data_IF_784447781009
#
_entry.id   IF_784447781009
#
_cell.length_a   1.000
_cell.length_b   1.000
_cell.length_c   1.000
_cell.angle_alpha   90.00
_cell.angle_beta   90.00
_cell.angle_gamma   90.00
#
_symmetry.space_group_name_H-M   'P 1'
#
loop_
_entity.id
_entity.type
_entity.pdbx_description
1 polymer ?
#
# COMPACT_ATOMS: atom_id res chain seq x y z
N UNK A 1 -8.99 30.48 17.45
CA UNK A 1 -7.88 28.98 16.85
C UNK A 1 -9.03 28.28 15.91
N UNK A 2 -10.19 27.89 16.00
CA UNK A 2 -10.87 26.63 15.11
C UNK A 2 -11.26 27.43 13.78
N UNK A 3 -11.46 28.87 13.65
CA UNK A 3 -12.29 28.99 12.30
C UNK A 3 -11.20 29.40 11.51
N UNK A 4 -9.59 29.21 11.77
CA UNK A 4 -8.33 29.52 10.96
C UNK A 4 -8.39 28.15 10.27
N UNK A 5 -8.74 26.80 10.83
CA UNK A 5 -8.50 26.05 10.36
C UNK A 5 -9.44 25.24 9.18
N UNK A 6 -10.24 25.93 8.67
CA UNK A 6 -11.36 26.05 7.61
C UNK A 6 -10.56 26.87 6.19
N UNK A 7 -10.37 28.20 6.90
CA UNK A 7 -9.99 28.86 5.67
C UNK A 7 -8.50 28.46 4.70
N UNK A 8 -7.91 28.12 6.03
CA UNK A 8 -6.43 27.31 5.32
C UNK A 8 -6.58 26.56 4.28
N UNK A 9 -7.42 25.42 4.42
CA UNK A 9 -8.09 24.41 3.55
C UNK A 9 -8.98 24.89 2.83
N UNK A 10 -9.75 25.82 3.02
CA UNK A 10 -10.61 26.20 1.52
C UNK A 10 -9.47 27.29 0.54
N UNK A 11 -8.59 28.12 1.00
CA UNK A 11 -7.45 28.78 0.29
C UNK A 11 -6.99 27.92 -0.28
N UNK A 12 -6.14 27.20 -0.38
CA UNK A 12 -5.66 25.53 -1.31
C UNK A 12 -6.28 25.16 -1.82
N UNK A 13 -7.23 25.00 -1.72
CA UNK A 13 -8.37 24.31 -2.89
C UNK A 13 -9.25 25.58 -4.13
N UNK A 14 -9.33 26.23 -3.55
CA UNK A 14 -9.50 27.90 -4.88
C UNK A 14 -8.72 27.43 -6.00
N UNK A 15 -9.83 27.84 -6.83
CA UNK A 15 -9.53 28.07 -8.57
C UNK A 15 -9.08 29.56 -8.28
N UNK A 16 -8.30 30.03 -9.30
CA UNK A 16 -8.16 31.32 -9.26
C UNK A 16 -9.38 31.16 -11.01
N UNK A 17 -9.26 32.66 -11.86
CA UNK A 17 -9.83 32.62 -12.86
C UNK A 17 -8.62 31.49 -14.03
N UNK A 18 -7.59 31.67 -13.54
CA UNK A 18 -6.19 31.11 -14.30
C UNK A 18 -6.07 29.47 -14.06
N UNK A 19 -7.54 29.29 -13.05
CA UNK A 19 -7.29 27.88 -12.84
C UNK A 19 -6.75 27.43 -11.38
N UNK A 20 -5.97 26.74 -10.92
CA UNK A 20 -4.93 26.20 -9.80
C UNK A 20 -3.97 25.44 -10.35
N UNK A 21 -2.58 25.74 -9.23
CA UNK A 21 -1.41 25.27 -10.19
C UNK A 21 -1.02 23.90 -9.84
N UNK A 22 -1.47 23.70 -8.59
CA UNK A 22 -1.14 21.75 -7.96
C UNK A 22 -2.13 21.49 -7.12
N UNK A 23 -3.08 20.72 -7.44
CA UNK A 23 -4.10 19.61 -5.95
C UNK A 23 -2.95 19.57 -4.87
N UNK A 24 -3.36 19.97 -3.59
CA UNK A 24 -2.88 19.43 -2.75
C UNK A 24 -4.13 18.79 -1.88
N UNK A 25 -3.65 17.46 -1.61
CA UNK A 25 -4.24 16.79 -0.33
C UNK A 25 -3.58 16.30 0.66
N UNK A 26 -3.69 16.80 2.14
CA UNK A 26 -3.66 16.73 3.24
C UNK A 26 -3.98 15.72 4.57
N UNK A 27 -4.66 14.77 3.37
CA UNK A 27 -4.83 13.81 4.64
C UNK A 27 -3.75 13.12 5.11
N UNK A 28 -2.62 12.68 4.29
CA UNK A 28 -1.61 12.06 4.68
C UNK A 28 -0.62 13.11 5.87
N UNK A 29 -1.23 12.99 7.14
CA UNK A 29 -0.59 13.57 8.20
C UNK A 29 -1.26 12.77 8.86
N UNK A 30 -0.06 12.77 10.61
CA UNK A 30 -0.95 12.19 11.60
C UNK A 30 -2.39 12.60 11.99
N UNK A 31 -3.24 11.43 12.26
CA UNK A 31 -4.62 11.40 12.51
C UNK A 31 -5.14 13.00 11.94
N UNK A 32 -5.84 12.99 10.80
CA UNK A 32 -6.06 14.00 10.23
C UNK A 32 -7.51 14.72 10.85
N UNK A 33 -8.10 13.85 11.27
CA UNK A 33 -9.79 14.47 11.88
C UNK A 33 -9.30 15.26 13.22
N UNK A 34 -7.85 15.14 13.79
CA UNK A 34 -8.02 15.82 15.23
C UNK A 34 -6.80 16.33 15.37
N UNK A 35 -5.87 16.06 14.32
CA UNK A 35 -4.01 16.95 14.74
C UNK A 35 -4.56 18.31 13.86
N UNK A 36 -3.58 19.79 13.79
CA UNK A 36 -3.57 20.82 12.96
C UNK A 36 -2.61 20.42 11.59
N UNK A 37 -2.63 21.27 10.57
CA UNK A 37 -2.14 21.14 9.36
C UNK A 37 -0.75 20.55 9.73
N UNK A 38 0.18 21.27 10.71
CA UNK A 38 1.47 21.40 10.78
C UNK A 38 1.58 20.90 12.02
N UNK A 39 2.49 19.61 11.99
CA UNK A 39 2.90 19.22 13.12
C UNK A 39 4.36 19.46 13.75
N UNK A 40 4.18 19.54 14.99
CA UNK A 40 6.15 19.83 15.31
C UNK A 40 6.91 18.11 15.15
N UNK A 41 7.90 18.07 14.87
CA UNK A 41 9.22 16.96 15.04
C UNK A 41 8.74 16.15 16.33
N UNK A 42 8.77 16.83 17.55
CA UNK A 42 8.59 16.30 18.72
C UNK A 42 7.47 15.58 18.43
N UNK A 43 5.80 15.83 18.06
CA UNK A 43 4.77 15.21 17.98
C UNK A 43 4.81 14.50 16.74
N UNK A 44 5.41 14.19 15.54
CA UNK A 44 5.62 13.39 14.37
C UNK A 44 6.24 12.26 14.88
N UNK A 45 7.59 12.26 15.55
CA UNK A 45 8.45 11.19 16.70
C UNK A 45 7.22 10.13 17.28
N UNK A 46 7.10 11.10 18.35
CA UNK A 46 5.79 10.14 19.23
C UNK A 46 4.26 9.52 18.34
N UNK A 47 4.01 10.28 17.38
CA UNK A 47 3.22 9.29 16.59
C UNK A 47 3.12 8.48 15.94
N UNK A 48 4.09 8.37 14.81
CA UNK A 48 5.16 7.17 14.31
C UNK A 48 5.76 6.39 15.20
N UNK A 49 6.25 6.51 15.67
CA UNK A 49 6.79 5.18 17.22
C UNK A 49 5.78 4.96 17.65
N UNK A 50 4.31 5.19 17.99
CA UNK A 50 3.63 4.51 19.06
C UNK A 50 2.44 4.88 17.98
N UNK A 51 1.79 5.04 17.10
CA UNK A 51 0.53 4.64 16.50
C UNK A 51 0.40 4.53 14.69
N UNK A 52 1.71 4.55 13.76
CA UNK A 52 2.12 4.61 13.15
C UNK A 52 1.50 3.45 12.25
N UNK A 53 1.07 3.63 11.46
CA UNK A 53 0.16 2.17 10.04
C UNK A 53 1.43 2.00 9.40
N UNK A 54 1.35 0.75 8.80
CA UNK A 54 1.89 -0.15 8.10
C UNK A 54 2.01 0.62 6.75
N UNK A 55 0.29 1.09 6.26
CA UNK A 55 0.11 1.91 4.91
C UNK A 55 0.66 3.52 4.98
N UNK A 56 1.24 4.13 6.14
CA UNK A 56 1.78 5.01 6.40
C UNK A 56 3.27 4.92 6.17
N UNK A 57 4.16 3.65 6.22
CA UNK A 57 5.37 3.21 6.10
C UNK A 57 5.47 3.21 4.47
N UNK A 58 4.34 2.18 3.52
CA UNK A 58 4.36 2.92 2.68
C UNK A 58 4.54 4.03 1.71
N UNK A 59 3.55 4.68 2.11
CA UNK A 59 3.40 6.07 1.80
C UNK A 59 4.55 6.97 1.47
N UNK A 60 5.14 6.85 3.09
CA UNK A 60 7.02 7.57 3.29
C UNK A 60 7.83 7.11 2.39
N UNK A 61 7.64 5.75 1.92
CA UNK A 61 9.01 5.07 1.13
C UNK A 61 8.79 6.62 -0.50
N UNK A 62 8.17 6.99 -0.73
CA UNK A 62 8.08 8.22 -1.80
C UNK A 62 8.08 9.64 -1.11
N UNK A 63 8.41 10.04 0.04
CA UNK A 63 8.07 11.05 0.32
C UNK A 63 9.37 11.84 0.46
N UNK A 64 9.37 13.25 0.10
CA UNK A 64 10.71 14.50 -0.28
C UNK A 64 10.05 15.44 0.50
N UNK A 65 11.32 16.37 1.04
CA UNK A 65 10.71 17.83 1.20
C UNK A 65 10.82 18.41 -0.16
N UNK A 66 9.55 19.60 -0.31
CA UNK A 66 9.73 20.16 -1.38
C UNK A 66 9.54 21.20 -0.70
N UNK A 67 9.55 22.53 0.33
CA UNK A 67 9.64 23.74 0.60
C UNK A 67 10.22 23.62 1.89
N UNK A 68 10.69 24.79 2.43
CA UNK A 68 10.96 25.32 3.61
C UNK A 68 12.19 24.66 4.25
N UNK A 69 13.09 24.84 5.91
CA UNK A 69 14.21 24.32 6.35
C UNK A 69 14.41 22.78 5.16
N UNK A 70 15.39 22.80 5.07
CA UNK A 70 16.03 21.56 3.89
C UNK A 70 16.86 20.42 5.78
N UNK A 71 17.21 21.51 6.84
CA UNK A 71 17.60 20.84 7.85
C UNK A 71 16.61 19.99 8.81
N UNK A 72 15.17 20.45 8.42
CA UNK A 72 14.17 20.25 9.55
C UNK A 72 13.40 18.91 8.53
N UNK A 73 13.73 19.55 7.49
CA UNK A 73 12.64 17.99 6.18
C UNK A 73 13.45 17.17 6.27
N UNK A 74 14.88 17.22 5.92
CA UNK A 74 15.96 16.16 6.17
C UNK A 74 15.99 15.23 8.03
N UNK A 75 15.99 15.74 8.59
CA UNK A 75 15.82 15.40 9.87
C UNK A 75 14.64 14.68 10.33
N UNK A 76 13.37 15.03 10.18
CA UNK A 76 11.85 14.39 9.92
C UNK A 76 11.81 12.65 8.99
N UNK A 77 12.77 12.85 8.06
CA UNK A 77 13.24 11.76 6.94
C UNK A 77 14.16 10.70 8.36
N UNK A 78 15.11 11.39 8.47
CA UNK A 78 16.05 10.52 9.62
C UNK A 78 15.01 9.47 10.44
N UNK A 79 14.34 10.71 11.12
CA UNK A 79 13.71 9.89 12.52
C UNK A 79 12.37 9.20 11.93
N UNK A 80 12.24 9.56 10.76
CA UNK A 80 11.06 7.96 10.47
C UNK A 80 11.93 7.07 9.70
N UNK A 81 13.24 6.71 9.04
CA UNK A 81 13.78 5.62 9.01
C UNK A 81 13.83 4.75 9.55
N UNK A 82 14.08 4.63 10.64
CA UNK A 82 13.38 3.10 11.60
C UNK A 82 12.00 2.89 11.51
N UNK A 83 11.18 4.12 11.51
CA UNK A 83 9.77 3.57 11.48
C UNK A 83 9.40 2.54 9.70
N UNK A 84 9.69 3.11 8.97
CA UNK A 84 10.01 3.05 7.64
C UNK A 84 10.35 1.69 6.99
N UNK A 85 11.89 1.56 7.39
CA UNK A 85 12.81 0.51 7.28
C UNK A 85 13.03 -0.24 8.73
N UNK A 86 12.27 -1.48 8.88
CA UNK A 86 12.39 -2.37 9.96
C UNK A 86 13.90 -3.11 9.33
N UNK A 87 14.42 -3.35 10.65
CA UNK A 87 15.56 -4.51 9.55
C UNK A 87 14.94 -6.00 10.05
N UNK A 88 13.87 -6.34 10.74
CA UNK A 88 13.71 -7.67 10.90
C UNK A 88 11.69 -7.18 10.70
N UNK A 89 11.52 -8.16 9.94
CA UNK A 89 10.44 -8.36 8.98
C UNK A 89 9.67 -9.49 9.93
N UNK A 90 8.89 -8.82 11.25
CA UNK A 90 8.02 -9.51 11.97
C UNK A 90 6.61 -10.09 10.94
N UNK A 91 6.20 -11.34 11.35
CA UNK A 91 5.61 -12.17 11.00
C UNK A 91 3.85 -11.31 10.54
N UNK A 92 3.98 -9.98 11.60
CA UNK A 92 3.00 -9.24 11.59
C UNK A 92 3.13 -8.01 10.15
N UNK A 93 3.93 -7.72 9.95
CA UNK A 93 4.14 -7.11 8.90
C UNK A 93 3.85 -7.73 7.27
N UNK A 94 4.15 -9.06 7.45
CA UNK A 94 3.60 -9.31 5.94
C UNK A 94 2.18 -9.95 5.70
N UNK A 95 1.47 -10.13 6.90
CA UNK A 95 0.21 -10.33 7.78
C UNK A 95 -0.71 -8.92 7.57
N UNK A 96 -0.22 -7.87 7.42
CA UNK A 96 -0.12 -6.11 7.18
C UNK A 96 -0.64 -6.15 6.34
N UNK A 97 0.19 -6.21 5.24
CA UNK A 97 0.62 -6.31 3.50
C UNK A 97 -0.71 -7.20 3.31
N UNK A 98 -0.61 -8.48 3.78
CA UNK A 98 -1.82 -8.89 3.34
C UNK A 98 -3.27 -8.78 3.16
N UNK A 99 -3.12 -7.60 5.18
CA UNK A 99 -4.62 -7.32 5.40
C UNK A 99 -4.37 -5.70 4.08
N UNK A 100 -3.52 -5.45 3.80
CA UNK A 100 -3.83 -3.97 2.78
C UNK A 100 -4.28 -4.60 1.83
N UNK A 101 -3.83 -5.68 1.01
CA UNK A 101 -4.00 -6.20 -0.24
C UNK A 101 -5.74 -6.67 0.27
N UNK A 102 -6.06 -7.34 0.98
CA UNK A 102 -7.79 -7.54 1.43
C UNK A 102 -8.55 -6.44 1.45
N UNK A 103 -8.38 -5.43 2.27
CA UNK A 103 -9.02 -4.11 1.93
C UNK A 103 -8.54 -3.47 0.78
N UNK A 104 -8.10 -3.50 -0.17
CA UNK A 104 -8.15 -3.45 -1.73
C UNK A 104 -8.92 -3.53 -2.48
N UNK A 105 -8.75 -5.08 -2.43
CA UNK A 105 -9.55 -6.41 -3.51
C UNK A 105 -11.52 -5.76 -2.46
N UNK A 106 -11.60 -5.92 -1.24
CA UNK A 106 -13.10 -5.64 -0.46
C UNK A 106 -13.56 -4.42 -1.42
N UNK A 107 -12.75 -3.51 -1.78
CA UNK A 107 -13.42 -1.73 -2.01
C UNK A 107 -13.65 -1.71 -3.35
N UNK A 108 -12.72 -3.12 -4.10
CA UNK A 108 -12.71 -3.18 -5.80
C UNK A 108 -13.46 -4.15 -6.25
N UNK A 109 -14.32 -5.26 -5.55
CA UNK A 109 -15.04 -6.37 -6.12
C UNK A 109 -14.01 -7.29 -6.97
N UNK A 110 -14.95 -8.34 -7.61
CA UNK A 110 -13.93 -9.92 -7.91
C UNK A 110 -14.77 -9.57 -9.46
N UNK A 111 -14.68 -8.09 -10.23
CA UNK A 111 -14.79 -8.69 -11.43
C UNK A 111 -14.02 -8.66 -12.38
N UNK A 112 -14.90 -9.09 -13.89
CA UNK A 112 -12.82 -9.83 -15.07
C UNK A 112 -12.92 -7.60 -15.14
N UNK A 113 -12.03 -7.54 -15.93
CA UNK A 113 -11.19 -6.63 -16.49
C UNK A 113 -12.03 -6.13 -17.32
N UNK A 114 -12.85 -4.87 -17.39
CA UNK A 114 -13.90 -4.21 -18.13
C UNK A 114 -13.06 -3.06 -18.18
N UNK A 115 -12.80 -3.01 -19.70
CA UNK A 115 -11.76 -1.65 -20.60
C UNK A 115 -12.92 -0.61 -20.32
N UNK A 116 -13.71 -0.88 -20.73
CA UNK A 116 -15.34 0.82 -21.09
C UNK A 116 -15.44 0.52 -19.09
N UNK A 117 -14.81 1.88 -18.83
CA UNK A 117 -15.05 2.74 -17.60
C UNK A 117 -14.33 1.98 -16.71
N UNK A 118 -13.03 1.46 -16.82
CA UNK A 118 -12.01 1.12 -15.94
C UNK A 118 -11.18 1.91 -15.75
N UNK A 119 -10.30 2.17 -14.13
CA UNK A 119 -10.24 2.83 -13.73
C UNK A 119 -8.56 2.53 -13.82
N UNK A 120 -7.79 2.57 -14.80
CA UNK A 120 -5.96 2.55 -15.03
C UNK A 120 -5.15 2.60 -13.86
N UNK A 121 -5.67 3.47 -12.97
CA UNK A 121 -4.69 3.62 -11.74
C UNK A 121 -5.17 2.87 -10.50
N UNK A 122 -6.37 2.61 -9.81
CA UNK A 122 -6.73 2.18 -8.83
C UNK A 122 -7.66 0.54 -8.93
N UNK A 123 -7.43 0.42 -10.46
CA UNK A 123 -8.44 -0.78 -11.32
C UNK A 123 -7.48 -1.67 -10.99
N UNK A 124 -8.02 -3.33 -11.13
CA UNK A 124 -7.42 -4.54 -11.17
C UNK A 124 -6.17 -4.34 -12.54
N UNK A 125 -5.19 -4.62 -12.31
CA UNK A 125 -3.82 -4.42 -13.22
C UNK A 125 -3.48 -3.46 -13.08
N UNK A 126 -3.95 -2.46 -12.59
CA UNK A 126 -3.57 -0.72 -12.67
C UNK A 126 -2.18 -0.45 -12.35
N UNK A 127 -1.61 0.94 -12.33
CA UNK A 127 -0.50 1.34 -11.73
C UNK A 127 -0.21 1.29 -10.47
N UNK A 128 -1.24 1.11 -9.34
CA UNK A 128 -1.23 1.18 -7.92
C UNK A 128 -1.10 -0.33 -7.68
N UNK A 129 -1.25 -1.11 -8.56
CA UNK A 129 -0.41 -2.59 -7.95
C UNK A 129 0.86 -3.06 -8.24
N UNK A 130 1.30 -2.05 -9.72
CA UNK A 130 2.96 -2.42 -10.02
C UNK A 130 3.69 -1.67 -8.85
N UNK A 131 2.92 -0.37 -8.61
CA UNK A 131 3.63 0.27 -7.38
C UNK A 131 3.58 -0.41 -6.09
N UNK A 132 2.54 -1.10 -5.55
CA UNK A 132 2.48 -1.79 -4.47
C UNK A 132 3.76 -3.11 -4.80
N UNK A 133 3.22 -3.38 -5.68
CA UNK A 133 4.63 -4.34 -6.42
C UNK A 133 5.59 -4.58 -5.49
N UNK A 134 6.12 -3.34 -6.10
CA UNK A 134 7.68 -2.49 -5.91
C UNK A 134 7.91 -2.51 -4.01
N UNK A 135 6.49 -1.81 -3.82
CA UNK A 135 6.79 -1.10 -2.44
C UNK A 135 6.87 -2.25 -1.16
N UNK A 136 6.26 -3.10 -1.63
CA UNK A 136 5.96 -4.45 -0.37
C UNK A 136 7.23 -4.82 -0.43
N UNK A 137 8.06 -5.62 -1.25
CA UNK A 137 9.50 -6.03 -1.78
C UNK A 137 10.62 -5.04 -1.05
N UNK A 138 9.74 -3.65 -1.09
CA UNK A 138 11.02 -2.69 -0.88
C UNK A 138 10.68 -2.72 0.80
N UNK A 139 9.52 -2.85 1.54
CA UNK A 139 9.05 -2.79 2.59
C UNK A 139 9.95 -4.18 3.80
N UNK A 140 10.14 -5.24 2.72
CA UNK A 140 10.35 -6.62 3.03
C UNK A 140 11.95 -6.00 3.70
N UNK A 141 12.79 -5.99 2.26
CA UNK A 141 14.25 -5.83 2.01
C UNK A 141 14.85 -4.46 2.47
N UNK A 142 14.17 -3.30 2.47
CA UNK A 142 15.04 -2.29 2.80
C UNK A 142 15.03 -1.96 3.71
N UNK A 143 14.80 -2.54 5.00
CA UNK A 143 15.55 -2.57 6.42
C UNK A 143 17.24 -3.33 6.73
N UNK A 144 17.31 -4.04 5.49
CA UNK A 144 19.01 -4.27 5.73
C UNK A 144 19.50 -4.12 4.42
N UNK A 145 18.27 -3.72 3.24
CA UNK A 145 19.67 -3.26 2.16
C UNK A 145 19.18 -2.10 1.82
N UNK A 146 20.42 -0.87 2.06
CA UNK A 146 19.96 0.53 1.52
C UNK A 146 19.75 1.22 0.13
N UNK A 147 19.97 0.06 -0.66
CA UNK A 147 19.96 0.49 -1.97
C UNK A 147 18.43 0.02 -2.62
N UNK A 148 17.65 -0.17 -1.58
CA UNK A 148 15.89 -0.24 -1.59
C UNK A 148 15.27 0.47 -1.42
N UNK A 149 16.22 1.52 -1.17
CA UNK A 149 15.30 2.40 -0.31
C UNK A 149 14.55 3.62 -1.36
N UNK A 150 14.59 3.84 -2.35
CA UNK A 150 14.48 4.36 -3.21
C UNK A 150 13.05 4.88 -3.81
N UNK A 151 12.78 6.08 -4.33
CA UNK A 151 11.14 6.55 -4.26
C UNK A 151 10.60 6.15 -5.65
N UNK A 152 11.73 6.40 -6.92
CA UNK A 152 10.98 5.74 -8.07
C UNK A 152 10.56 3.90 -8.52
N UNK A 153 9.65 3.93 -8.98
CA UNK A 153 9.06 2.80 -9.25
C UNK A 153 10.13 2.04 -10.45
N UNK A 154 10.08 2.65 -11.22
CA UNK A 154 11.19 1.64 -12.42
C UNK A 154 12.61 1.36 -12.25
N UNK A 155 13.50 2.46 -11.47
CA UNK A 155 14.78 1.90 -10.77
C UNK A 155 14.68 1.30 -9.95
N UNK A 156 13.55 1.27 -9.30
CA UNK A 156 13.56 -0.09 -8.22
C UNK A 156 13.53 -1.38 -8.24
N UNK A 157 12.51 -1.63 -9.34
CA UNK A 157 12.31 -3.20 -9.96
C UNK A 157 13.88 -3.40 -10.55
N UNK A 158 14.78 -2.83 -11.19
CA UNK A 158 16.16 -2.89 -11.43
C UNK A 158 16.90 -3.27 -9.95
N UNK A 159 16.75 -2.54 -9.27
CA UNK A 159 17.52 -3.09 -7.92
C UNK A 159 16.79 -4.12 -7.50
N UNK A 160 15.75 -4.56 -7.38
CA UNK A 160 15.31 -6.02 -7.17
C UNK A 160 15.64 -6.72 -7.80
N UNK A 161 15.62 -6.78 -8.83
CA UNK A 161 16.59 -8.13 -9.87
C UNK A 161 18.02 -8.10 -9.78
N UNK A 162 18.60 -6.99 -9.70
CA UNK A 162 19.97 -7.20 -9.08
C UNK A 162 20.60 -7.93 -8.07
N UNK A 163 19.30 -7.89 -7.30
CA UNK A 163 20.15 -8.52 -5.63
C UNK A 163 19.38 -9.65 -5.91
N UNK A 164 18.26 -10.26 -7.13
CA UNK A 164 17.60 -11.58 -6.94
C UNK A 164 16.74 -11.74 -6.48
N UNK A 165 15.56 -10.35 -6.14
CA UNK A 165 14.41 -10.57 -4.87
C UNK A 165 13.74 -10.95 -6.93
N UNK A 166 13.66 -10.05 -7.90
CA UNK A 166 12.67 -10.73 -8.73
C UNK A 166 13.19 -11.02 -10.01
N UNK A 167 13.12 -11.32 -10.77
CA UNK A 167 13.33 -11.78 -12.70
C UNK A 167 13.70 -10.82 -13.35
N UNK A 168 14.49 -11.05 -14.28
CA UNK A 168 14.97 -9.49 -15.39
C UNK A 168 13.99 -9.41 -16.19
N UNK A 169 12.40 -11.08 -16.70
CA UNK A 169 11.75 -10.75 -17.11
C UNK A 169 10.59 -9.95 -16.77
N UNK A 170 10.57 -10.04 -15.38
CA UNK A 170 9.34 -9.31 -14.72
C UNK A 170 9.60 -7.42 -14.55
N UNK A 171 11.23 -7.21 -14.89
CA UNK A 171 11.43 -5.71 -14.52
C UNK A 171 10.86 -5.22 -16.40
N UNK A 172 11.10 -6.19 -17.11
CA UNK A 172 10.72 -5.31 -18.81
C UNK A 172 9.23 -5.76 -18.45
N UNK A 173 8.28 -6.44 -17.94
CA UNK A 173 7.42 -6.37 -18.64
C UNK A 173 6.39 -5.80 -16.95
N UNK A 174 6.60 -5.11 -15.91
CA UNK A 174 5.89 -4.58 -15.45
C UNK A 174 6.82 -3.26 -15.47
N UNK A 175 8.02 -2.82 -16.05
CA UNK A 175 8.33 -1.40 -16.38
C UNK A 175 7.65 -1.24 -17.73
N UNK A 176 7.61 -1.60 -18.76
CA UNK A 176 6.47 -1.75 -20.09
C UNK A 176 4.96 -1.28 -19.53
N UNK A 177 4.48 -1.97 -18.39
CA UNK A 177 3.12 -1.75 -18.26
C UNK A 177 2.83 -0.52 -17.57
N UNK A 178 4.40 -0.25 -16.98
CA UNK A 178 4.21 0.92 -15.57
C UNK A 178 4.35 2.11 -16.87
N UNK A 179 4.84 2.25 -18.25
CA UNK A 179 5.15 3.51 -18.81
C UNK A 179 3.77 3.13 -19.76
N UNK A 180 3.63 1.90 -20.18
CA UNK A 180 2.31 2.24 -20.88
C UNK A 180 1.20 2.68 -20.25
N UNK A 181 0.80 1.91 -19.12
CA UNK A 181 -0.48 2.53 -17.99
C UNK A 181 -0.16 4.34 -17.67
N UNK A 182 0.98 4.71 -17.71
CA UNK A 182 1.09 6.54 -16.92
C UNK A 182 0.73 7.07 -18.29
N UNK A 183 1.45 6.62 -20.03
CA UNK A 183 0.64 7.45 -20.71
C UNK A 183 -0.79 6.99 -21.05
N UNK A 184 -1.30 6.45 -20.67
CA UNK A 184 -2.44 6.47 -20.88
C UNK A 184 -3.42 7.43 -19.87
N UNK A 185 -3.09 7.31 -18.67
CA UNK A 185 -3.06 8.13 -17.53
C UNK A 185 -3.23 9.90 -17.79
N UNK A 186 -1.80 10.24 -18.61
CA UNK A 186 -1.78 11.24 -19.08
C UNK A 186 -2.71 11.58 -19.81
N UNK A 187 -3.16 11.13 -21.08
CA UNK A 187 -4.04 11.26 -21.85
C UNK A 187 -5.40 11.28 -21.31
N UNK A 188 -5.69 11.12 -20.61
CA UNK A 188 -7.23 10.94 -19.89
C UNK A 188 -7.10 12.37 -19.41
N UNK A 189 -6.32 12.58 -18.47
CA UNK A 189 -6.05 13.84 -17.93
C UNK A 189 -6.08 15.03 -18.53
N UNK A 190 -4.93 15.35 -19.92
CA UNK A 190 -5.12 16.04 -21.13
C UNK A 190 -5.85 16.29 -21.56
N UNK A 191 -7.22 15.24 -21.65
CA UNK A 191 -8.56 15.54 -22.74
C UNK A 191 -9.64 16.66 -22.02
N UNK A 192 -9.47 16.56 -21.52
CA UNK A 192 -10.22 17.67 -19.84
C UNK A 192 -9.69 18.31 -19.19
N UNK A 193 -8.28 18.61 -18.83
CA UNK A 193 -7.60 18.76 -17.53
C UNK A 193 -8.19 18.84 -16.40
N UNK A 194 -8.86 17.13 -16.43
CA UNK A 194 -8.88 16.69 -15.34
C UNK A 194 -8.33 15.77 -14.20
N UNK A 195 -8.07 15.61 -12.97
CA UNK A 195 -7.64 14.53 -12.40
C UNK A 195 -8.67 12.77 -12.34
N UNK A 196 -8.69 12.78 -13.64
CA UNK A 196 -9.31 11.62 -14.05
C UNK A 196 -8.56 10.00 -13.96
N UNK A 197 -8.47 9.25 -13.53
CA UNK A 197 -8.07 7.80 -13.90
C UNK A 197 -8.78 6.95 -14.79
N UNK A 198 -10.21 7.06 -15.33
CA UNK A 198 -11.40 6.58 -15.50
C UNK A 198 -11.45 6.15 -16.82
N UNK A 199 -11.28 5.27 -17.86
CA UNK A 199 -11.48 5.38 -19.03
C UNK A 199 -12.96 5.50 -19.06
N UNK A 200 -13.07 5.96 -20.58
CA UNK A 200 -14.54 6.56 -20.89
C UNK A 200 -15.60 5.24 -20.83
N UNK A 201 -16.68 5.45 -20.67
CA UNK A 201 -18.07 4.28 -20.54
C UNK A 201 -18.43 4.03 -21.63
N UNK A 202 -18.89 4.78 -22.62
CA UNK A 202 -19.50 4.67 -23.63
C UNK A 202 -18.61 4.12 -25.17
N UNK A 203 -19.05 2.92 -25.92
CA UNK A 203 -17.74 3.23 -27.34
C UNK A 203 -17.87 4.36 -27.96
N UNK A 204 -17.71 4.93 -27.85
CA UNK A 204 -18.05 6.37 -29.28
C UNK A 204 -17.10 6.98 -28.59
N UNK A 205 -17.03 7.40 -26.83
CA UNK A 205 -15.65 7.99 -26.39
C UNK A 205 -14.70 7.23 -26.43
N UNK A 206 -14.75 5.87 -26.07
CA UNK A 206 -13.88 5.13 -25.98
C UNK A 206 -13.12 4.51 -27.56
N UNK A 207 -13.81 5.01 -28.26
CA UNK A 207 -13.39 5.11 -29.95
C UNK A 207 -12.31 6.49 -30.41
N UNK A 208 -13.00 7.37 -29.81
CA UNK A 208 -12.33 8.72 -29.51
C UNK A 208 -10.89 8.88 -28.71
N UNK A 209 -11.00 8.26 -27.95
CA UNK A 209 -9.55 7.74 -26.68
C UNK A 209 -8.72 7.50 -27.61
N UNK A 210 -9.39 6.01 -27.92
CA UNK A 210 -7.83 5.47 -28.51
C UNK A 210 -7.55 6.01 -30.06
N UNK A 211 -8.15 6.74 -30.75
CA UNK A 211 -7.75 7.51 -31.70
C UNK A 211 -7.03 8.30 -30.96
N UNK A 212 -6.73 9.14 -29.78
CA UNK A 212 -5.71 10.13 -29.22
C UNK A 212 -4.91 9.17 -28.78
N UNK A 213 -5.34 7.89 -28.64
CA UNK A 213 -4.15 7.34 -28.16
C UNK A 213 -3.12 7.05 -29.18
N UNK A 214 -3.46 6.85 -30.57
CA UNK A 214 -2.84 6.79 -31.79
C UNK A 214 -3.05 5.49 -32.32
N UNK A 215 -4.14 4.78 -31.86
CA UNK A 215 -4.16 2.89 -32.43
C UNK A 215 -5.23 3.45 -33.68
N UNK A 216 -5.17 2.58 -34.52
CA UNK A 216 -5.95 2.71 -35.44
C UNK A 216 -7.30 1.71 -35.54
N UNK A 217 -7.52 0.72 -34.71
CA UNK A 217 -8.81 0.62 -34.47
C UNK A 217 -8.96 0.55 -32.74
N UNK A 218 -10.21 0.33 -32.46
CA UNK A 218 -10.75 0.27 -31.08
C UNK A 218 -10.58 -1.14 -30.33
N UNK A 219 -10.77 -1.99 -31.12
CA UNK A 219 -10.25 -3.30 -30.80
C UNK A 219 -8.43 -3.78 -30.52
N UNK A 220 -7.89 -2.92 -31.27
CA UNK A 220 -6.34 -3.07 -30.94
C UNK A 220 -5.82 -2.65 -29.49
N UNK A 221 -6.90 -1.35 -29.33
CA UNK A 221 -6.36 -0.24 -28.28
C UNK A 221 -6.66 -1.36 -26.70
N UNK A 222 -8.09 -1.94 -27.00
CA UNK A 222 -8.48 -3.04 -25.73
C UNK A 222 -8.01 -4.42 -25.59
N UNK A 223 -6.92 -5.15 -26.58
CA UNK A 223 -6.70 -6.21 -26.69
C UNK A 223 -5.14 -5.77 -25.99
N UNK A 224 -4.25 -4.15 -26.69
CA UNK A 224 -2.78 -4.31 -25.64
C UNK A 224 -3.54 -3.64 -24.44
N UNK A 225 -4.30 -3.10 -24.05
CA UNK A 225 -4.64 -2.58 -22.73
C UNK A 225 -4.83 -3.66 -21.72
N UNK A 226 -5.52 -4.20 -22.30
CA UNK A 226 -6.15 -6.04 -21.30
C UNK A 226 -4.70 -6.96 -21.04
N UNK A 227 -4.16 -6.87 -22.03
CA UNK A 227 -3.25 -7.91 -21.94
C UNK A 227 -1.59 -6.67 -21.10
N UNK A 228 -1.68 -5.85 -21.12
CA UNK A 228 -1.34 -5.06 -19.87
C UNK A 228 -1.44 -5.43 -18.22
N UNK A 229 -2.87 -5.15 -19.05
CA UNK A 229 -3.82 -5.07 -16.80
C UNK A 229 -3.40 -6.72 -16.54
N UNK A 230 -3.60 -7.62 -17.45
CA UNK A 230 -3.91 -8.75 -17.26
C UNK A 230 -2.05 -9.44 -16.31
N UNK A 231 -1.12 -8.99 -17.17
CA UNK A 231 0.37 -9.11 -16.99
C UNK A 231 0.92 -8.60 -15.82
N UNK A 232 -0.03 -7.40 -15.71
CA UNK A 232 0.47 -6.52 -14.10
C UNK A 232 -0.36 -7.59 -13.23
N UNK A 233 -1.65 -7.97 -13.39
CA UNK A 233 -1.80 -8.99 -12.29
C UNK A 233 -1.55 -9.94 -12.38
N UNK A 234 -1.00 -10.95 -13.41
CA UNK A 234 -0.59 -12.10 -12.29
C UNK A 234 1.03 -11.84 -11.74
N UNK A 235 1.63 -10.70 -12.04
CA UNK A 235 2.84 -10.53 -11.13
C UNK A 235 2.49 -9.87 -9.89
N UNK A 236 1.43 -9.27 -9.46
CA UNK A 236 0.92 -8.90 -8.29
C UNK A 236 0.48 -10.08 -7.78
N UNK A 237 -0.43 -11.10 -7.99
CA UNK A 237 -1.27 -12.17 -7.59
C UNK A 237 0.21 -13.51 -7.36
N UNK A 238 1.16 -13.47 -7.61
CA UNK A 238 2.47 -14.24 -7.33
C UNK A 238 3.15 -13.54 -6.09
N UNK A 239 3.18 -12.42 -6.34
CA UNK A 239 4.00 -12.03 -5.06
C UNK A 239 3.23 -12.49 -3.58
N UNK A 240 1.90 -12.28 -3.97
CA UNK A 240 1.48 -13.20 -2.34
C UNK A 240 1.30 -14.13 -1.98
N UNK A 241 0.89 -15.37 -3.49
CA UNK A 241 1.31 -16.81 -3.23
C UNK A 241 2.62 -16.82 -2.72
N UNK A 242 4.32 -16.38 -3.07
CA UNK A 242 4.71 -16.33 -2.56
C UNK A 242 4.98 -16.27 -1.19
N UNK A 243 4.43 -15.74 -0.32
CA UNK A 243 4.49 -14.99 0.66
C UNK A 243 2.92 -16.33 1.44
N UNK A 244 2.22 -16.46 0.86
CA UNK A 244 1.23 -17.55 1.24
C UNK A 244 2.08 -19.08 1.90
N UNK A 245 3.22 -19.53 0.86
CA UNK A 245 3.98 -20.49 1.15
C UNK A 245 4.90 -20.20 2.34
N UNK A 246 5.62 -19.18 2.90
CA UNK A 246 6.37 -18.83 4.07
C UNK A 246 5.15 -18.60 4.91
N UNK A 247 3.83 -18.40 5.16
CA UNK A 247 2.58 -18.77 5.95
C UNK A 247 2.24 -19.98 6.38
N UNK A 248 2.37 -20.74 5.16
CA UNK A 248 1.87 -22.15 5.29
C UNK A 248 2.67 -22.71 6.14
N UNK A 249 3.95 -22.46 6.56
CA UNK A 249 4.78 -23.48 7.83
C UNK A 249 4.48 -23.03 9.09
N UNK A 250 3.57 -22.44 9.23
CA UNK A 250 2.99 -21.77 10.58
C UNK A 250 1.12 -21.58 10.50
N UNK A 251 0.78 -22.26 9.36
CA UNK A 251 -1.07 -21.56 9.47
C UNK A 251 -1.03 -20.38 8.97
N UNK A 252 -2.59 -20.29 9.22
CA UNK A 252 -3.24 -19.12 8.46
C UNK A 252 -3.96 -18.36 9.68
N UNK A 253 -3.01 -17.03 10.45
CA UNK A 253 -3.36 -17.07 11.53
C UNK A 253 -4.12 -15.22 11.42
N UNK A 254 -5.34 -14.68 11.24
CA UNK A 254 -5.96 -13.22 11.38
C UNK A 254 -6.73 -12.98 12.56
N UNK A 255 -5.93 -12.24 12.79
CA UNK A 255 -6.66 -11.71 14.10
C UNK A 255 -6.94 -10.11 13.82
N UNK A 256 -7.36 -9.86 13.06
CA UNK A 256 -8.00 -8.52 12.26
C UNK A 256 -9.47 -8.68 12.13
N UNK A 257 -9.91 -7.77 12.42
CA UNK A 257 -11.21 -7.23 12.54
C UNK A 257 -12.58 -7.73 13.71
N UNK A 258 -13.83 -7.58 13.41
CA UNK A 258 -14.32 -7.93 15.08
C UNK A 258 -15.03 -9.06 14.73
N UNK A 259 -14.61 -9.98 14.41
CA UNK A 259 -15.60 -11.39 14.16
C UNK A 259 -14.07 -12.57 13.90
N UNK A 260 -14.29 -14.14 14.34
CA UNK A 260 -13.53 -14.55 14.05
C UNK A 260 -13.20 -15.60 12.67
N UNK A 261 -12.36 -15.17 12.41
CA UNK A 261 -11.51 -15.92 10.95
C UNK A 261 -11.87 -17.06 11.37
N UNK A 262 -12.67 -17.92 10.70
CA UNK A 262 -12.88 -19.60 10.44
C UNK A 262 -11.74 -20.20 10.13
N UNK A 263 -10.69 -19.63 9.08
CA UNK A 263 -8.98 -20.88 8.85
C UNK A 263 -8.05 -20.58 10.25
N UNK A 264 -8.47 -19.22 10.76
CA UNK A 264 -7.61 -18.69 11.99
C UNK A 264 -8.03 -19.74 13.15
N UNK A 265 -9.12 -20.27 13.61
CA UNK A 265 -9.79 -21.43 14.85
C UNK A 265 -9.38 -22.21 14.26
N UNK A 266 -9.62 -22.75 12.85
CA UNK A 266 -9.02 -24.35 11.92
C UNK A 266 -7.30 -24.29 12.54
N UNK A 267 -6.85 -23.01 12.32
CA UNK A 267 -5.50 -23.15 12.77
C UNK A 267 -4.70 -23.10 13.67
N UNK A 268 -5.87 -22.62 14.65
CA UNK A 268 -5.11 -22.91 16.45
C UNK A 268 -5.96 -24.12 16.73
N UNK A 269 -6.34 -24.71 16.38
CA UNK A 269 -7.24 -26.20 16.69
C UNK A 269 -6.13 -27.08 16.12
N UNK A 270 -5.67 -26.61 15.06
CA UNK A 270 -4.14 -27.73 14.49
C UNK A 270 -3.02 -27.81 15.62
N UNK A 271 -2.85 -26.04 15.90
CA UNK A 271 -1.62 -25.79 16.88
C UNK A 271 -2.04 -26.45 18.34
N UNK A 272 -3.07 -26.86 18.69
CA UNK A 272 -3.58 -28.01 19.81
C UNK A 272 -3.97 -27.13 20.81
N UNK A 273 -4.76 -25.90 20.23
CA UNK A 273 -5.44 -24.97 21.54
C UNK A 273 -7.04 -25.78 21.28
N UNK A 274 -7.22 -25.75 22.18
CA UNK A 274 -8.57 -26.46 22.92
C UNK A 274 -10.07 -25.98 22.82
N UNK A 275 -9.59 -24.24 22.92
CA UNK A 275 -10.22 -22.66 22.81
C UNK A 275 -9.99 -22.19 21.91
N UNK A 276 -10.18 -22.27 20.69
CA UNK A 276 -9.22 -21.74 19.36
C UNK A 276 -10.20 -20.30 19.32
N UNK A 277 -11.60 -19.75 19.80
CA UNK A 277 -12.14 -18.82 19.58
C UNK A 277 -11.98 -17.66 20.81
N UNK A 278 -11.43 -18.15 22.34
CA UNK A 278 -11.27 -18.08 23.06
C UNK A 278 -9.96 -17.14 22.96
N UNK A 279 -9.03 -18.24 22.22
CA UNK A 279 -7.58 -17.42 22.25
C UNK A 279 -7.41 -16.41 21.06
N UNK A 280 -8.43 -16.65 19.97
CA UNK A 280 -8.53 -15.39 18.74
C UNK A 280 -9.40 -14.07 19.49
N UNK A 281 -9.90 -14.04 20.31
CA UNK A 281 -10.55 -13.06 20.90
C UNK A 281 -9.43 -12.65 22.04
N UNK A 282 -9.06 -13.34 22.99
CA UNK A 282 -7.69 -12.68 23.50
C UNK A 282 -6.17 -11.63 22.81
N UNK A 283 -6.02 -12.38 21.50
CA UNK A 283 -4.83 -12.23 21.06
C UNK A 283 -5.31 -10.77 19.98
N UNK A 284 -6.70 -10.69 19.52
CA UNK A 284 -7.22 -9.35 18.85
C UNK A 284 -7.42 -8.26 20.05
N UNK A 285 -7.66 -8.87 21.37
CA UNK A 285 -7.48 -7.72 22.56
C UNK A 285 -6.20 -7.29 22.85
N UNK A 286 -5.47 -8.06 23.03
CA UNK A 286 -3.44 -7.46 22.74
C UNK A 286 -3.21 -6.78 21.41
N UNK A 287 -3.87 -6.70 20.11
CA UNK A 287 -4.10 -5.74 19.09
C UNK A 287 -4.54 -4.82 19.05
N UNK A 288 -5.54 -4.65 20.07
CA UNK A 288 -6.68 -3.57 19.85
C UNK A 288 -5.78 -2.78 21.21
N UNK A 289 -4.83 -3.07 22.22
CA UNK A 289 -4.28 -2.60 22.93
C UNK A 289 -5.16 -2.06 24.52
N UNK A 290 -6.38 -3.26 24.64
CA UNK A 290 -7.44 -3.42 25.59
C UNK A 290 -6.44 -3.63 26.52
N UNK A 291 -5.24 -4.13 27.02
CA UNK A 291 -4.36 -4.07 27.96
C UNK A 291 -3.17 -3.48 28.20
N UNK A 292 -3.32 -2.79 29.74
CA UNK A 292 -1.71 -2.13 29.54
C UNK A 292 -0.61 -2.70 28.88
N UNK A 293 -0.89 -3.68 29.05
CA UNK A 293 0.84 -4.40 28.99
C UNK A 293 1.30 -4.40 27.49
N UNK A 294 0.04 -4.35 26.44
CA UNK A 294 0.32 -3.83 25.09
C UNK A 294 -0.48 -2.81 24.77
N UNK A 295 -0.25 -1.96 24.96
CA UNK A 295 -0.78 -0.90 24.50
C UNK A 295 0.01 -0.01 23.24
N UNK A 296 1.40 -0.56 23.55
CA UNK A 296 2.49 -0.47 22.52
C UNK A 296 2.48 -0.67 21.47
N UNK A 297 2.83 -0.68 20.23
CA UNK A 297 3.25 -1.38 18.69
C UNK A 297 4.19 -2.78 19.27
N UNK A 298 5.38 -2.00 19.77
CA UNK A 298 6.35 -3.32 20.44
C UNK A 298 5.81 -4.18 21.09
N UNK A 299 5.50 -3.79 21.71
CA UNK A 299 4.61 -4.96 23.29
C UNK A 299 3.60 -5.83 22.73
N UNK A 300 2.65 -5.27 21.41
CA UNK A 300 1.54 -6.09 20.98
C UNK A 300 2.28 -7.15 20.33
N UNK A 301 3.24 -7.04 19.15
CA UNK A 301 4.16 -7.89 18.42
C UNK A 301 4.52 -8.94 19.14
N UNK A 302 5.37 -8.36 20.65
CA UNK A 302 6.28 -9.15 21.12
C UNK A 302 5.31 -10.47 22.30
N UNK A 303 4.31 -9.78 22.52
CA UNK A 303 3.45 -11.01 23.14
C UNK A 303 2.75 -11.90 22.58
N UNK A 304 1.96 -11.54 21.71
CA UNK A 304 1.62 -12.55 20.46
C UNK A 304 2.81 -13.55 19.91
N UNK A 305 4.15 -12.90 19.47
CA UNK A 305 4.89 -14.09 18.80
C UNK A 305 5.48 -15.16 20.34
N UNK A 306 5.84 -14.49 21.03
CA UNK A 306 5.99 -15.25 22.46
C UNK A 306 5.11 -16.33 22.67
N UNK A 307 3.77 -15.72 22.81
CA UNK A 307 2.97 -16.57 23.74
C UNK A 307 2.50 -18.12 22.16
N UNK A 308 2.35 -17.70 21.09
CA UNK A 308 2.37 -18.62 20.22
C UNK A 308 3.39 -20.02 20.03
N UNK A 309 4.82 -19.06 20.36
CA UNK A 309 5.35 -20.32 20.17
C UNK A 309 6.40 -21.02 21.66
N UNK A 310 5.82 -20.26 22.84
CA UNK A 310 5.85 -20.75 23.75
C UNK A 310 5.02 -22.21 23.73
N UNK A 311 4.05 -22.43 22.93
CA UNK A 311 2.67 -23.62 23.04
C UNK A 311 3.49 -24.86 22.11
N UNK A 312 4.61 -24.16 20.97
CA UNK A 312 5.48 -25.18 20.15
C UNK A 312 6.62 -25.82 20.50
N UNK A 313 7.03 -25.22 22.09
CA UNK A 313 7.99 -25.72 22.62
C UNK A 313 7.51 -27.00 24.05
N UNK A 314 6.52 -27.25 24.41
CA UNK A 314 5.77 -27.49 25.47
C UNK A 314 5.39 -29.47 25.03
N UNK A 315 5.51 -29.62 24.01
CA UNK A 315 5.55 -30.96 23.14
C UNK A 315 6.92 -31.67 23.05
N UNK A 316 8.01 -31.22 23.57
CA UNK A 316 9.27 -32.47 23.30
C UNK A 316 9.20 -32.46 24.34
#
# INVERSE_FOLDING_TARGET
YRSSRGLGDVYKRQTTDAGFVFRVDLRLRPDPGSTPVAVSLPAAEIYYESFGQNWERAAFIKARQIAGDARTGNKLLSILSPFIWRKNLDFAAIEDVHAMKRQIHAVRGHGQIAIAGHNIKLGRGGIREIEFFVQTQQLIAGGRDKNLRGAQTCPMLNQLAERGWIKNETVEELTGAYHFLRGIEHRLQMQQDEQTHTLPKTEEKLQAFSDFCGYETLDDFKSRLTDVLETVQIHYAELFEQGEVLANEMGNLVFAGSENDPETLETLSQMGFERAAQMSDEIRGWHSGRFAAVRTPRARESVSYTHLRAHETTDN
#
